data_IF_362836000197
#
_entry.id   IF_362836000197
#
_cell.length_a   1.000
_cell.length_b   1.000
_cell.length_c   1.000
_cell.angle_alpha   90.00
_cell.angle_beta   90.00
_cell.angle_gamma   90.00
#
_symmetry.space_group_name_H-M   'P 1'
#
loop_
_entity.id
_entity.type
_entity.pdbx_description
1 polymer ?
#
# COMPACT_ATOMS: atom_id res chain seq x y z
N UNK A 1 -26.89 4.78 -21.78
CA UNK A 1 -25.76 5.96 -21.10
C UNK A 1 -24.84 5.46 -21.37
N UNK A 2 -23.85 6.60 -22.04
CA UNK A 2 -22.02 6.21 -22.11
C UNK A 2 -21.68 6.60 -20.99
N UNK A 3 -20.79 6.11 -20.25
CA UNK A 3 -20.12 6.15 -19.02
C UNK A 3 -19.23 6.83 -19.54
N UNK A 4 -18.95 8.38 -18.94
CA UNK A 4 -17.68 9.14 -19.16
C UNK A 4 -16.76 8.78 -18.51
N UNK A 5 -15.37 8.66 -19.46
CA UNK A 5 -14.42 8.31 -18.71
C UNK A 5 -14.21 9.21 -16.82
N UNK A 6 -14.52 8.13 -15.68
CA UNK A 6 -14.09 9.18 -14.26
C UNK A 6 -12.82 9.98 -14.25
N UNK A 7 -13.14 11.27 -14.98
CA UNK A 7 -11.78 11.77 -14.74
C UNK A 7 -11.57 12.82 -13.69
N UNK A 8 -11.85 12.11 -12.31
CA UNK A 8 -11.84 12.66 -11.29
C UNK A 8 -10.00 13.10 -10.70
N UNK A 9 -10.32 14.44 -10.62
CA UNK A 9 -8.64 14.60 -9.68
C UNK A 9 -7.53 14.24 -9.78
N UNK A 10 -6.48 14.27 -10.78
CA UNK A 10 -5.31 14.35 -10.57
C UNK A 10 -4.79 15.68 -11.16
N UNK A 11 -5.19 16.90 -10.80
CA UNK A 11 -4.89 18.01 -11.08
C UNK A 11 -4.51 18.78 -9.54
N UNK A 12 -4.08 18.65 -8.90
CA UNK A 12 -4.14 19.36 -7.51
C UNK A 12 -3.45 18.53 -6.53
N UNK A 13 -2.75 18.91 -5.74
CA UNK A 13 -1.53 18.53 -4.38
C UNK A 13 -2.45 17.21 -3.95
N UNK A 14 -2.69 16.41 -4.19
CA UNK A 14 -3.05 15.01 -3.34
C UNK A 14 -1.62 14.33 -2.45
N UNK A 15 -2.17 14.34 -1.64
CA UNK A 15 -0.97 13.76 -0.15
C UNK A 15 -0.41 12.17 -0.49
N UNK A 16 0.64 12.35 -1.15
CA UNK A 16 1.52 11.25 -1.20
C UNK A 16 1.78 10.35 -0.06
N UNK A 17 1.99 8.96 0.00
CA UNK A 17 1.99 8.20 0.88
C UNK A 17 3.45 8.27 1.36
N UNK A 18 4.13 8.47 2.43
CA UNK A 18 5.38 7.88 3.05
C UNK A 18 6.02 6.66 2.54
N UNK A 19 6.84 6.66 1.28
CA UNK A 19 7.43 5.97 1.77
C UNK A 19 9.23 5.03 1.95
N UNK A 20 9.32 3.91 2.57
CA UNK A 20 10.40 3.50 3.27
C UNK A 20 11.31 2.77 2.75
N UNK A 21 12.69 3.05 2.39
CA UNK A 21 13.45 1.55 1.75
C UNK A 21 13.40 0.35 2.22
N UNK A 22 13.63 0.28 3.46
CA UNK A 22 12.87 -0.99 3.93
C UNK A 22 12.14 -0.99 5.09
N UNK A 23 11.29 -2.08 6.04
CA UNK A 23 10.65 -2.43 6.47
C UNK A 23 10.98 -1.49 8.27
N UNK A 24 12.58 -2.02 8.46
CA UNK A 24 12.82 -1.52 9.57
C UNK A 24 13.39 -0.12 9.25
N UNK A 25 13.57 0.19 8.56
CA UNK A 25 13.68 2.01 8.47
C UNK A 25 12.90 2.51 9.34
N UNK A 26 12.86 3.90 10.15
CA UNK A 26 12.06 4.77 10.03
C UNK A 26 12.32 5.64 9.61
N UNK A 27 13.37 6.02 8.70
CA UNK A 27 13.38 7.03 7.37
C UNK A 27 12.32 6.91 6.42
N UNK A 28 11.93 8.11 6.36
CA UNK A 28 11.01 7.71 4.69
C UNK A 28 10.89 9.01 3.88
N UNK A 29 10.35 8.99 2.82
CA UNK A 29 10.19 10.34 2.53
C UNK A 29 8.81 9.98 1.46
N UNK A 30 7.60 11.08 1.62
CA UNK A 30 6.82 11.13 0.31
C UNK A 30 7.27 10.65 -1.08
N UNK A 31 6.61 9.60 -1.52
CA UNK A 31 6.25 9.21 -3.38
C UNK A 31 6.18 10.31 -4.07
N UNK A 32 6.43 10.24 -5.41
CA UNK A 32 6.62 11.24 -6.63
C UNK A 32 5.06 11.85 -6.64
N UNK A 33 5.22 10.63 -6.81
CA UNK A 33 3.30 10.52 -7.57
C UNK A 33 2.89 9.34 -7.96
N UNK A 34 1.53 8.92 -7.92
CA UNK A 34 0.66 7.76 -8.09
C UNK A 34 0.95 6.49 -8.95
N UNK A 35 2.00 7.01 -10.51
CA UNK A 35 2.06 6.93 -11.33
C UNK A 35 3.52 6.18 -11.21
N UNK A 36 4.06 6.64 -10.21
CA UNK A 36 5.70 6.21 -10.13
C UNK A 36 5.50 5.42 -8.97
N UNK A 37 4.85 5.02 -7.59
CA UNK A 37 3.96 3.76 -7.03
C UNK A 37 3.92 2.81 -7.99
N UNK A 38 3.01 3.23 -9.16
CA UNK A 38 2.72 1.94 -9.47
C UNK A 38 3.86 0.96 -10.24
N UNK A 39 4.80 2.10 -11.17
CA UNK A 39 5.85 1.28 -11.51
C UNK A 39 7.25 0.85 -11.04
N UNK A 40 7.21 1.13 -9.57
CA UNK A 40 8.08 0.53 -8.56
C UNK A 40 7.38 -0.43 -8.71
N UNK A 41 6.08 -0.88 -7.88
CA UNK A 41 5.59 -2.07 -7.88
C UNK A 41 5.46 -2.84 -8.75
N UNK A 42 5.16 -2.43 -9.79
CA UNK A 42 4.82 -3.16 -11.58
C UNK A 42 6.18 -3.66 -12.12
N UNK A 43 7.01 -3.03 -11.74
CA UNK A 43 7.87 -2.86 -13.43
C UNK A 43 9.51 -2.29 -12.58
N UNK A 44 9.66 -2.23 -11.08
CA UNK A 44 11.12 -1.80 -10.17
C UNK A 44 12.01 -3.53 -10.98
N UNK A 45 13.32 -3.72 -11.48
CA UNK A 45 14.22 -4.25 -11.35
C UNK A 45 14.58 -5.02 -10.01
N UNK A 46 15.02 -3.94 -8.89
CA UNK A 46 15.25 -3.87 -7.48
C UNK A 46 13.74 -4.85 -6.90
N UNK A 47 12.77 -4.37 -6.95
CA UNK A 47 11.84 -5.53 -6.21
C UNK A 47 11.61 -6.03 -6.82
N UNK A 48 11.89 -6.73 -7.89
CA UNK A 48 12.09 -7.84 -8.74
C UNK A 48 12.69 -8.78 -8.14
N UNK A 49 14.15 -8.78 -7.79
CA UNK A 49 15.19 -9.23 -7.61
C UNK A 49 14.92 -9.79 -5.56
N UNK A 50 14.63 -8.58 -5.15
CA UNK A 50 13.92 -8.83 -3.56
C UNK A 50 12.76 -9.92 -3.61
N UNK A 51 11.91 -9.71 -4.29
CA UNK A 51 10.83 -10.73 -4.25
C UNK A 51 10.97 -12.28 -4.76
N UNK A 52 12.20 -12.27 -5.39
CA UNK A 52 12.70 -13.33 -6.20
C UNK A 52 13.32 -13.94 -5.38
N UNK A 53 14.02 -13.32 -4.49
CA UNK A 53 15.38 -13.74 -3.76
C UNK A 53 14.15 -14.03 -1.68
N UNK A 54 12.99 -13.64 -1.58
CA UNK A 54 12.31 -13.67 -0.54
C UNK A 54 11.66 -15.44 -0.76
N UNK A 55 11.21 -15.09 -2.22
CA UNK A 55 10.57 -16.73 -2.13
C UNK A 55 12.00 -17.73 -2.49
N UNK A 56 12.61 -17.94 -3.14
CA UNK A 56 13.96 -18.55 -2.70
C UNK A 56 14.19 -18.86 -1.34
N UNK A 57 13.92 -18.33 -0.65
CA UNK A 57 14.37 -18.43 0.92
C UNK A 57 12.89 -18.97 1.55
N UNK A 58 11.75 -18.80 0.88
CA UNK A 58 10.58 -19.19 1.32
C UNK A 58 10.10 -20.51 0.72
N UNK A 59 10.82 -21.22 -0.28
CA UNK A 59 11.02 -22.83 -0.82
C UNK A 59 11.63 -23.59 0.39
N UNK A 60 12.69 -22.99 0.86
CA UNK A 60 13.58 -23.43 1.79
C UNK A 60 12.69 -23.65 3.01
N UNK A 61 12.50 -22.48 3.70
CA UNK A 61 11.30 -22.34 5.20
C UNK A 61 10.87 -21.35 4.96
N UNK A 62 10.08 -20.77 5.72
CA UNK A 62 9.16 -19.43 6.01
C UNK A 62 10.38 -18.81 7.26
N UNK A 63 11.03 -19.61 8.32
CA UNK A 63 12.20 -19.11 9.02
C UNK A 63 12.99 -18.27 8.27
N UNK A 64 13.43 -18.81 7.07
CA UNK A 64 15.11 -18.30 6.39
C UNK A 64 14.56 -17.13 5.54
N UNK A 65 13.36 -16.97 5.26
CA UNK A 65 12.59 -16.12 4.45
C UNK A 65 12.38 -14.51 5.40
N UNK A 66 11.57 -15.03 6.61
CA UNK A 66 11.56 -13.61 7.43
C UNK A 66 12.63 -13.20 7.73
N UNK A 67 13.63 -13.97 7.90
CA UNK A 67 15.17 -13.12 8.55
C UNK A 67 15.60 -11.92 7.02
N UNK A 68 14.90 -12.47 5.47
CA UNK A 68 15.59 -11.49 4.64
C UNK A 68 14.10 -10.33 4.72
N UNK A 69 13.21 -10.57 4.93
CA UNK A 69 11.81 -9.43 5.17
C UNK A 69 11.97 -8.31 5.65
N UNK A 70 12.53 -7.67 6.20
CA UNK A 70 12.84 -6.73 6.95
C UNK A 70 13.82 -5.77 5.90
N UNK A 71 14.30 -6.05 5.27
CA UNK A 71 14.92 -5.36 4.03
C UNK A 71 14.15 -4.99 3.15
N UNK A 72 13.06 -5.04 2.80
CA UNK A 72 11.43 -5.31 1.60
C UNK A 72 11.22 -3.53 1.95
N UNK A 73 11.21 -2.72 0.73
CA UNK A 73 10.52 -1.85 1.12
C UNK A 73 9.39 -1.86 1.74
N UNK A 74 8.49 -0.92 2.44
CA UNK A 74 7.44 -0.48 2.80
C UNK A 74 7.02 0.75 2.71
N UNK A 75 5.72 0.87 2.36
CA UNK A 75 4.59 2.12 2.35
C UNK A 75 3.52 2.25 3.31
N UNK A 76 3.07 3.67 3.45
CA UNK A 76 2.41 3.93 4.69
C UNK A 76 1.13 4.55 3.97
N UNK A 77 0.27 3.98 3.01
CA UNK A 77 -0.49 4.25 2.53
C UNK A 77 -1.44 4.76 2.77
N UNK A 78 -1.97 5.11 3.96
CA UNK A 78 -3.16 6.35 4.74
C UNK A 78 -2.64 7.28 5.05
N UNK A 79 -0.93 7.53 5.51
CA UNK A 79 -0.61 8.47 6.00
C UNK A 79 1.17 8.90 5.08
N UNK A 80 1.05 10.30 5.23
CA UNK A 80 2.58 10.94 5.30
C UNK A 80 2.57 11.05 6.51
N UNK A 81 4.28 10.86 6.43
CA UNK A 81 4.92 10.56 7.89
C UNK A 81 5.47 12.06 7.80
N UNK A 82 6.28 12.38 9.12
CA UNK A 82 7.50 13.35 8.84
C UNK A 82 8.56 12.84 8.29
N UNK A 83 9.23 11.70 8.20
CA UNK A 83 10.28 11.44 7.40
C UNK A 83 11.43 10.59 8.04
N UNK A 84 10.99 11.15 9.58
CA UNK A 84 11.99 10.14 10.72
C UNK A 84 11.21 8.86 11.48
N UNK A 85 10.37 8.77 11.67
CA UNK A 85 9.00 7.72 12.28
C UNK A 85 8.91 7.23 11.64
N UNK A 86 7.83 6.43 12.41
CA UNK A 86 6.42 5.72 12.20
C UNK A 86 5.13 5.79 13.60
N UNK A 87 5.66 6.17 14.27
CA UNK A 87 4.37 6.50 15.08
C UNK A 87 3.46 7.68 14.89
N UNK A 88 2.43 7.24 15.53
CA UNK A 88 1.67 8.22 15.41
C UNK A 88 1.72 9.81 15.91
N UNK A 89 2.45 10.22 16.33
CA UNK A 89 3.92 11.39 17.07
C UNK A 89 4.43 12.12 15.23
N UNK A 90 4.21 10.72 14.08
CA UNK A 90 5.18 11.31 13.20
C UNK A 90 4.01 11.49 11.94
N UNK A 91 3.08 11.47 12.07
CA UNK A 91 2.14 11.16 11.61
C UNK A 91 1.61 12.88 10.98
N UNK A 92 1.75 13.16 9.82
CA UNK A 92 1.63 14.25 9.44
C UNK A 92 0.09 14.82 8.81
N UNK A 93 -0.42 14.21 7.94
CA UNK A 93 -1.49 14.44 6.99
C UNK A 93 -2.06 12.87 6.63
N UNK A 94 -3.12 12.73 6.55
CA UNK A 94 -3.65 11.54 5.94
C UNK A 94 -3.91 11.85 4.12
N UNK A 95 -3.42 10.32 3.29
CA UNK A 95 -3.56 10.76 1.75
C UNK A 95 -4.89 10.36 1.54
N UNK A 96 -5.68 10.04 2.14
CA UNK A 96 -7.25 9.59 2.33
C UNK A 96 -7.41 8.20 1.06
N UNK A 97 -6.14 7.64 1.06
CA UNK A 97 -6.16 5.76 0.63
C UNK A 97 -6.24 5.45 1.69
N UNK A 98 -6.51 3.89 1.83
CA UNK A 98 -6.32 2.53 2.30
C UNK A 98 -6.24 2.08 1.64
N UNK A 99 -5.27 0.51 2.17
CA UNK A 99 -5.01 -0.64 2.09
C UNK A 99 -5.94 -1.82 2.20
N UNK A 100 -6.13 -2.61 1.70
CA UNK A 100 -7.16 -4.06 1.76
C UNK A 100 -6.19 -5.06 1.72
N UNK A 101 -5.97 -5.81 2.35
CA UNK A 101 -4.78 -6.85 2.62
C UNK A 101 -5.61 -8.13 2.09
N UNK A 102 -5.51 -8.98 0.92
CA UNK A 102 -6.11 -10.23 0.71
C UNK A 102 -4.92 -11.64 1.25
N UNK A 103 -5.13 -12.01 2.46
CA UNK A 103 -4.23 -13.16 2.76
C UNK A 103 -5.12 -14.73 2.09
N UNK A 104 -4.13 -15.05 2.18
CA UNK A 104 -4.38 -17.09 1.91
C UNK A 104 -5.35 -17.73 0.92
N UNK A 105 -4.72 -16.31 -0.33
CA UNK A 105 -5.75 -17.22 -1.43
C UNK A 105 -5.15 -18.03 -1.91
N UNK A 106 -6.21 -18.72 -2.70
CA UNK A 106 -5.65 -20.28 -3.14
C UNK A 106 -4.77 -20.01 -4.91
N UNK A 107 -3.84 -21.03 -4.80
CA UNK A 107 -3.26 -20.10 -6.42
C UNK A 107 -3.88 -20.58 -7.53
N UNK A 108 -5.59 -21.00 -7.01
CA UNK A 108 -6.22 -21.64 -8.72
C UNK A 108 -7.01 -20.13 -8.46
N UNK A 109 -7.27 -19.51 -7.61
CA UNK A 109 -8.77 -18.69 -7.65
C UNK A 109 -7.36 -16.95 -8.06
N UNK A 110 -6.28 -16.85 -7.53
CA UNK A 110 -5.66 -15.83 -7.62
C UNK A 110 -5.48 -14.84 -9.29
N UNK A 111 -5.12 -15.92 -9.92
CA UNK A 111 -5.89 -14.92 -11.24
C UNK A 111 -6.87 -14.06 -11.63
N UNK A 112 -8.16 -15.19 -11.21
CA UNK A 112 -9.15 -14.41 -11.37
C UNK A 112 -9.33 -13.68 -10.46
N UNK A 113 -9.31 -13.26 -9.11
CA UNK A 113 -9.42 -12.17 -8.10
C UNK A 113 -8.89 -11.14 -8.70
N UNK A 114 -7.25 -11.27 -8.87
CA UNK A 114 -6.41 -10.31 -9.45
C UNK A 114 -7.25 -9.53 -10.94
N UNK A 115 -7.74 -10.27 -11.64
CA UNK A 115 -8.99 -9.65 -13.12
C UNK A 115 -9.77 -8.92 -12.66
N UNK A 116 -10.29 -9.18 -11.28
CA UNK A 116 -11.64 -8.49 -10.76
C UNK A 116 -11.59 -7.31 -10.03
N UNK A 117 -10.34 -6.92 -9.48
CA UNK A 117 -9.78 -6.25 -8.73
C UNK A 117 -9.54 -4.71 -9.67
N UNK A 118 -8.64 -5.31 -10.76
CA UNK A 118 -8.26 -4.76 -11.58
C UNK A 118 -9.31 -3.99 -12.51
N UNK A 119 -10.64 -4.99 -13.16
CA UNK A 119 -11.48 -3.94 -13.72
C UNK A 119 -12.73 -3.23 -12.63
N UNK A 120 -12.43 -2.96 -11.22
CA UNK A 120 -13.02 -2.57 -10.59
C UNK A 120 -12.80 -0.90 -10.45
N UNK A 121 -13.82 0.21 -10.59
CA UNK A 121 -13.03 1.40 -10.74
C UNK A 121 -12.94 2.51 -9.66
N UNK A 122 -12.72 1.42 -8.39
CA UNK A 122 -12.52 2.15 -7.36
C UNK A 122 -10.96 1.40 -6.90
N UNK A 123 -10.25 0.53 -7.81
CA UNK A 123 -8.78 0.38 -7.38
C UNK A 123 -7.49 1.25 -8.22
N UNK A 124 -6.73 1.47 -7.39
CA UNK A 124 -6.02 2.61 -7.81
C UNK A 124 -4.50 1.98 -8.32
N UNK A 125 -4.30 0.76 -7.66
CA UNK A 125 -3.58 -0.25 -7.23
C UNK A 125 -3.59 -1.50 -6.55
N UNK A 126 -2.82 -2.33 -7.36
CA UNK A 126 -2.92 -3.78 -6.90
C UNK A 126 -1.89 -4.27 -7.26
N UNK A 127 -1.71 -5.60 -6.37
CA UNK A 127 -0.47 -6.22 -6.55
C UNK A 127 -0.17 -7.62 -5.84
N UNK A 128 0.32 -8.84 -6.16
CA UNK A 128 0.66 -9.70 -5.28
C UNK A 128 1.76 -9.87 -4.03
N UNK A 129 1.50 -10.21 -3.05
CA UNK A 129 2.01 -9.88 -1.80
C UNK A 129 3.65 -10.79 -2.32
N UNK A 130 4.63 -10.35 -1.52
CA UNK A 130 5.87 -10.72 -2.16
C UNK A 130 5.65 -12.53 -1.86
N UNK A 131 5.07 -13.05 -0.88
CA UNK A 131 5.01 -14.92 -0.54
C UNK A 131 4.25 -15.48 -1.74
N UNK A 132 3.15 -14.59 -2.42
CA UNK A 132 2.79 -14.79 -3.53
C UNK A 132 1.36 -15.91 -3.30
N UNK A 133 0.94 -15.56 -1.99
CA UNK A 133 -0.14 -16.47 -1.69
C UNK A 133 -1.38 -15.14 -1.17
N UNK A 134 -1.45 -14.14 -1.63
CA UNK A 134 -2.44 -12.92 -1.48
C UNK A 134 -2.14 -11.75 -2.11
N UNK A 135 -3.09 -11.20 -1.84
CA UNK A 135 -2.93 -9.39 -2.88
C UNK A 135 -3.33 -8.90 -1.88
N UNK A 136 -2.89 -7.34 -2.45
CA UNK A 136 -3.16 -6.00 -1.90
C UNK A 136 -3.78 -4.88 -2.96
N UNK A 137 -4.84 -4.51 -2.67
CA UNK A 137 -5.45 -3.11 -2.98
C UNK A 137 -5.70 -1.86 -2.64
N UNK A 138 -4.96 -0.58 -3.65
CA UNK A 138 -4.93 0.58 -2.95
C UNK A 138 -6.44 1.39 -3.19
N UNK A 139 -7.69 2.01 -2.23
CA UNK A 139 -8.24 2.12 -2.23
C UNK A 139 -8.76 3.65 -1.85
N UNK A 140 -9.03 4.48 -2.26
CA UNK A 140 -9.40 6.10 -2.15
C UNK A 140 -10.93 6.03 -1.62
N UNK A 141 -10.79 6.77 -0.55
CA UNK A 141 -11.75 7.59 0.22
C UNK A 141 -12.16 9.00 0.25
N UNK A 142 -13.17 9.04 0.25
CA UNK A 142 -13.71 10.56 0.64
C UNK A 142 -13.70 11.19 2.50
N UNK A 143 -13.09 12.17 2.72
CA UNK A 143 -13.06 12.37 3.55
C UNK A 143 -14.40 12.64 4.40
N UNK A 144 -14.95 12.90 5.60
CA UNK A 144 -15.90 13.21 6.26
C UNK A 144 -15.71 14.42 6.97
N UNK A 145 -16.66 15.29 6.15
CA UNK A 145 -16.59 16.92 6.79
C UNK A 145 -17.58 16.81 7.99
N UNK A 146 -16.58 15.73 9.17
CA UNK A 146 -17.47 16.10 10.28
C UNK A 146 -16.77 16.50 11.75
N UNK A 147 -16.96 18.12 11.56
CA UNK A 147 -15.65 18.84 12.72
C UNK A 147 -16.33 18.02 14.11
N UNK A 148 -17.35 17.23 14.52
CA UNK A 148 -17.43 17.11 15.67
C UNK A 148 -16.38 16.33 16.47
N UNK A 149 -15.86 15.11 15.66
CA UNK A 149 -15.15 13.76 16.21
C UNK A 149 -13.81 13.92 15.23
N UNK A 150 -12.51 14.10 15.90
CA UNK A 150 -11.24 13.96 15.27
C UNK A 150 -10.99 12.12 15.52
N UNK A 151 -10.68 11.82 14.54
CA UNK A 151 -9.85 10.17 14.82
C UNK A 151 -9.32 9.99 16.08
N UNK A 152 -8.70 10.63 16.56
CA UNK A 152 -7.86 10.89 17.92
C UNK A 152 -9.20 10.82 19.20
N UNK A 153 -10.05 11.62 19.28
CA UNK A 153 -11.32 11.35 20.17
C UNK A 153 -12.10 10.21 19.67
N UNK A 154 -12.05 9.55 18.57
CA UNK A 154 -13.03 8.07 18.12
C UNK A 154 -12.39 7.12 18.58
N UNK A 155 -10.78 7.40 18.55
CA UNK A 155 -9.99 6.33 19.32
C UNK A 155 -9.96 6.15 20.61
N UNK A 156 -10.25 7.02 21.02
CA UNK A 156 -9.86 6.79 22.62
C UNK A 156 -11.69 6.18 23.51
N UNK A 157 -12.41 7.05 22.39
CA UNK A 157 -14.19 6.32 22.69
C UNK A 157 -14.29 4.81 22.50
N UNK A 158 -13.67 4.37 21.93
CA UNK A 158 -13.20 2.71 21.70
C UNK A 158 -12.70 1.77 22.35
N UNK A 159 -11.82 2.70 23.55
CA UNK A 159 -11.11 1.41 24.91
C UNK A 159 -12.02 1.55 25.56
#
# INVERSE_FOLDING_TARGET
MEKEPNNNSMNGTATMPSYFPCIKSSESHPLADWLYLKSVITSSPELRMMTETYRKRLAISKQFADQYKPEMPAITVSALMNGYGRQLADFLKPTYMFQLDFDHVKKEDMEQLIQLVRGDSHTMVEYITVSGRGFRVFCAYHPVDDDDISVLELFDAVL
#
